data_IF_945975070969
#
_entry.id   IF_945975070969
#
_cell.length_a   1.000
_cell.length_b   1.000
_cell.length_c   1.000
_cell.angle_alpha   90.00
_cell.angle_beta   90.00
_cell.angle_gamma   90.00
#
_symmetry.space_group_name_H-M   'P 1'
#
loop_
_entity.id
_entity.type
_entity.pdbx_description
1 polymer ?
#
# COMPACT_ATOMS: atom_id res chain seq x y z
N UNK A 1 8.06 -13.58 -20.72
CA UNK A 1 7.16 -12.13 -19.48
C UNK A 1 5.64 -13.11 -19.16
N UNK A 2 4.63 -12.92 -19.72
CA UNK A 2 3.45 -14.03 -19.07
C UNK A 2 3.24 -15.08 -18.43
N UNK A 3 4.36 -15.86 -18.45
CA UNK A 3 4.57 -16.96 -17.91
C UNK A 3 5.13 -16.33 -16.14
N UNK A 4 6.57 -15.48 -16.53
CA UNK A 4 6.91 -15.36 -14.93
C UNK A 4 5.72 -14.53 -14.02
N UNK A 5 5.04 -13.71 -14.71
CA UNK A 5 4.22 -13.03 -14.10
C UNK A 5 2.89 -13.98 -13.25
N UNK A 6 2.75 -15.10 -14.30
CA UNK A 6 1.71 -15.81 -13.64
C UNK A 6 2.18 -16.48 -12.57
N UNK A 7 3.60 -17.18 -12.59
CA UNK A 7 4.54 -17.67 -11.39
C UNK A 7 4.23 -16.86 -10.02
N UNK A 8 5.07 -16.00 -10.34
CA UNK A 8 4.81 -14.95 -9.04
C UNK A 8 3.49 -14.78 -8.00
N UNK A 9 2.84 -14.09 -9.37
CA UNK A 9 1.16 -13.86 -9.05
C UNK A 9 0.94 -15.41 -7.87
N UNK A 10 0.77 -16.33 -8.19
CA UNK A 10 0.68 -17.75 -8.47
C UNK A 10 0.93 -17.77 -6.63
N UNK A 11 2.19 -17.29 -6.52
CA UNK A 11 3.13 -17.81 -5.36
C UNK A 11 2.02 -16.79 -4.50
N UNK A 12 2.26 -15.51 -4.43
CA UNK A 12 0.71 -15.17 -3.53
C UNK A 12 -0.12 -15.58 -3.07
N UNK A 13 -0.75 -15.94 -4.25
CA UNK A 13 -2.06 -16.37 -4.74
C UNK A 13 -2.65 -17.56 -3.70
N UNK A 14 -1.37 -18.23 -3.37
CA UNK A 14 -1.01 -19.79 -2.53
C UNK A 14 -1.29 -19.57 -1.19
N UNK A 15 0.13 -18.09 -1.07
CA UNK A 15 -0.20 -17.66 0.52
C UNK A 15 -1.43 -17.01 1.08
N UNK A 16 -2.52 -16.53 0.09
CA UNK A 16 -3.68 -15.80 0.69
C UNK A 16 -4.22 -17.14 0.80
N UNK A 17 -4.35 -18.17 0.14
CA UNK A 17 -4.82 -19.26 0.52
C UNK A 17 -5.34 -19.83 1.78
N UNK A 18 -3.78 -19.94 1.95
CA UNK A 18 -3.35 -20.62 3.33
C UNK A 18 -3.59 -20.21 4.49
N UNK A 19 -3.30 -18.11 4.54
CA UNK A 19 -3.72 -17.37 5.47
C UNK A 19 -5.65 -17.31 5.45
N UNK A 20 -6.32 -17.41 4.35
CA UNK A 20 -7.59 -17.53 4.66
C UNK A 20 -8.25 -18.79 4.89
N UNK A 21 -7.45 -20.01 5.45
CA UNK A 21 -7.96 -21.08 5.82
C UNK A 21 -7.41 -20.98 7.53
N UNK A 22 -6.45 -20.15 8.02
CA UNK A 22 -5.78 -20.12 9.15
C UNK A 22 -6.53 -19.88 10.41
N UNK A 23 -6.99 -20.66 11.55
CA UNK A 23 -7.23 -20.41 12.86
C UNK A 23 -6.62 -19.68 13.67
N UNK A 24 -5.46 -19.27 13.09
CA UNK A 24 -4.57 -18.32 14.42
C UNK A 24 -5.11 -17.05 14.78
N UNK A 25 -4.69 -16.28 15.94
CA UNK A 25 -5.63 -15.26 16.27
C UNK A 25 -4.36 -14.78 16.83
N UNK A 26 -4.19 -13.40 16.32
CA UNK A 26 -3.45 -12.26 16.64
C UNK A 26 -4.06 -11.39 17.54
N UNK A 27 -3.31 -10.38 18.36
CA UNK A 27 -3.61 -9.35 19.29
C UNK A 27 -3.10 -8.38 18.15
N UNK A 28 -4.84 -8.21 17.56
CA UNK A 28 -4.33 -6.56 16.55
C UNK A 28 -4.56 -5.38 17.03
N UNK A 29 -3.95 -4.50 17.02
CA UNK A 29 -4.56 -2.73 17.28
C UNK A 29 -4.74 -2.01 16.06
N UNK A 30 -5.92 -1.54 15.76
CA UNK A 30 -6.19 -0.82 14.96
C UNK A 30 -6.40 0.65 15.49
N UNK A 31 -5.48 1.65 14.23
CA UNK A 31 -5.29 2.48 14.27
C UNK A 31 -6.30 2.87 13.13
N UNK A 32 -7.02 2.24 12.13
CA UNK A 32 -8.13 2.93 10.99
C UNK A 32 -8.95 3.67 12.00
N UNK A 33 -9.85 4.31 10.52
CA UNK A 33 -11.54 4.45 10.44
C UNK A 33 -12.09 3.87 10.97
N UNK A 34 -12.67 3.63 11.96
CA UNK A 34 -13.61 2.67 12.62
C UNK A 34 -13.21 1.87 14.00
N UNK A 35 -11.91 1.75 14.13
CA UNK A 35 -11.87 1.57 15.64
C UNK A 35 -11.59 2.36 16.54
N UNK A 36 -12.36 2.49 17.43
CA UNK A 36 -12.02 3.31 19.24
C UNK A 36 -10.43 3.08 19.31
N UNK A 37 -9.96 4.19 19.08
CA UNK A 37 -7.94 4.36 18.90
C UNK A 37 -7.36 3.22 20.19
N UNK A 38 -6.78 2.33 19.89
CA UNK A 38 -5.84 1.65 20.72
C UNK A 38 -6.70 0.72 21.02
N UNK A 39 -8.12 0.39 20.93
CA UNK A 39 -8.01 -1.31 21.75
C UNK A 39 -7.53 -2.78 20.81
N UNK A 40 -7.38 -3.75 22.09
CA UNK A 40 -6.50 -4.73 21.55
C UNK A 40 -7.51 -5.19 21.66
N UNK A 41 -7.67 -6.29 20.01
CA UNK A 41 -8.78 -7.28 19.57
C UNK A 41 -8.04 -8.18 19.56
N UNK A 42 -8.77 -9.35 19.89
CA UNK A 42 -7.84 -10.90 18.97
C UNK A 42 -8.92 -10.39 17.59
N UNK A 43 -7.75 -10.79 16.65
CA UNK A 43 -8.35 -10.70 15.10
C UNK A 43 -7.65 -12.56 14.85
N UNK A 44 -8.38 -12.81 14.20
CA UNK A 44 -8.71 -14.15 13.34
C UNK A 44 -7.87 -13.42 11.80
N UNK A 45 -6.77 -14.67 11.62
CA UNK A 45 -5.73 -14.63 10.34
C UNK A 45 -6.61 -14.37 9.29
N UNK A 46 -7.62 -15.44 9.49
CA UNK A 46 -8.60 -15.44 8.01
C UNK A 46 -9.50 -14.42 7.86
N UNK A 47 -9.97 -13.75 8.74
CA UNK A 47 -11.00 -12.57 8.77
C UNK A 47 -10.21 -11.22 8.23
N UNK A 48 -8.83 -11.25 8.87
CA UNK A 48 -8.14 -10.23 8.57
C UNK A 48 -7.95 -10.26 6.88
N UNK A 49 -7.33 -11.26 6.71
CA UNK A 49 -7.19 -11.77 4.67
C UNK A 49 -8.41 -11.34 3.75
N UNK A 50 -9.69 -11.71 4.91
CA UNK A 50 -11.21 -11.58 3.65
C UNK A 50 -11.65 -10.23 3.89
N UNK A 51 -10.82 -9.48 4.82
CA UNK A 51 -11.53 -7.90 5.08
C UNK A 51 -10.48 -6.83 4.54
N UNK A 52 -9.59 -7.07 4.55
CA UNK A 52 -8.09 -6.20 4.69
C UNK A 52 -7.41 -6.47 3.61
N UNK A 53 -7.54 -7.98 2.61
CA UNK A 53 -6.56 -8.17 1.48
C UNK A 53 -7.58 -8.08 -0.35
N UNK A 54 -6.73 -6.78 -0.67
CA UNK A 54 -7.52 -6.66 -2.03
C UNK A 54 -7.67 -7.91 -2.64
N UNK A 55 -8.61 -8.17 -3.66
CA UNK A 55 -9.18 -9.26 -4.29
C UNK A 55 -7.27 -9.25 -5.42
N UNK A 56 -7.40 -10.77 -5.77
CA UNK A 56 -6.42 -11.31 -6.95
C UNK A 56 -6.29 -9.95 -7.99
N UNK A 57 -7.48 -9.10 -8.35
CA UNK A 57 -6.85 -8.31 -9.41
C UNK A 57 -5.81 -7.05 -8.88
N UNK A 58 -6.22 -6.44 -7.90
CA UNK A 58 -5.62 -5.35 -7.69
C UNK A 58 -4.24 -5.56 -7.03
N UNK A 59 -3.73 -6.85 -6.53
CA UNK A 59 -2.61 -7.23 -6.66
C UNK A 59 -1.60 -7.77 -7.86
N UNK A 60 -2.09 -7.78 -8.39
CA UNK A 60 -1.73 -8.30 -10.04
C UNK A 60 -1.47 -6.76 -10.72
N UNK A 61 -2.49 -6.10 -10.34
CA UNK A 61 -1.76 -4.34 -10.84
C UNK A 61 -0.77 -3.94 -10.27
N UNK A 62 -0.73 -4.01 -8.92
CA UNK A 62 0.26 -3.80 -7.84
C UNK A 62 1.45 -4.29 -8.79
N UNK A 63 1.70 -5.53 -9.15
CA UNK A 63 2.93 -6.35 -9.66
C UNK A 63 3.02 -6.00 -10.97
N UNK A 64 2.19 -5.43 -11.73
CA UNK A 64 2.73 -4.69 -13.34
C UNK A 64 2.88 -3.37 -13.05
N UNK A 65 2.28 -2.89 -12.24
CA UNK A 65 3.04 -1.20 -12.13
C UNK A 65 4.48 -1.59 -11.67
N UNK A 66 4.91 -1.94 -10.80
CA UNK A 66 5.91 -2.42 -10.00
C UNK A 66 6.92 -2.82 -11.25
N UNK A 67 6.45 -3.63 -12.15
CA UNK A 67 7.14 -3.95 -13.24
C UNK A 67 7.43 -3.64 -14.17
N UNK A 68 6.71 -2.53 -14.42
CA UNK A 68 6.85 -1.99 -15.57
C UNK A 68 7.71 -0.67 -15.14
N UNK A 69 7.25 0.11 -14.07
CA UNK A 69 8.08 1.31 -13.93
C UNK A 69 9.50 0.81 -13.23
N UNK A 70 9.29 -0.35 -12.74
CA UNK A 70 10.73 -0.55 -11.93
C UNK A 70 11.51 0.33 -11.01
N UNK A 71 10.72 0.71 -9.80
CA UNK A 71 10.74 1.58 -8.98
C UNK A 71 12.09 0.89 -8.22
N UNK A 72 13.28 1.48 -7.77
CA UNK A 72 14.27 1.46 -6.92
C UNK A 72 14.03 1.84 -5.14
N UNK A 73 12.51 2.34 -5.11
CA UNK A 73 12.53 3.20 -3.51
C UNK A 73 11.07 2.85 -3.56
N UNK A 74 9.98 1.99 -2.95
CA UNK A 74 8.71 2.22 -2.30
C UNK A 74 8.58 2.17 -1.21
N UNK A 75 7.07 3.05 -0.41
CA UNK A 75 6.82 3.46 0.77
C UNK A 75 5.54 2.57 0.09
N UNK A 76 5.07 2.16 1.33
CA UNK A 76 3.65 1.61 1.86
C UNK A 76 3.39 2.11 2.69
N UNK A 77 2.37 2.55 3.05
CA UNK A 77 1.72 2.86 4.67
C UNK A 77 0.19 1.93 4.50
N UNK A 78 0.40 0.94 5.77
CA UNK A 78 -0.29 -0.50 5.77
C UNK A 78 -0.22 -1.65 5.02
N UNK A 79 0.97 -2.29 5.46
CA UNK A 79 1.81 -3.56 5.31
C UNK A 79 0.62 -4.59 5.65
N UNK A 80 -0.47 -4.97 6.92
CA UNK A 80 -1.24 -5.35 6.91
C UNK A 80 -0.52 -7.11 7.45
N UNK A 81 -0.91 -8.05 6.61
CA UNK A 81 -0.25 -9.69 6.56
C UNK A 81 0.58 -9.67 5.46
N UNK A 82 1.11 -8.35 4.58
CA UNK A 82 2.07 -8.13 3.92
C UNK A 82 1.84 -8.43 2.69
N UNK A 83 0.93 -8.91 2.11
CA UNK A 83 0.41 -9.62 1.00
C UNK A 83 0.42 -8.43 -0.23
N UNK A 84 -0.24 -7.17 -0.38
CA UNK A 84 0.48 -6.31 -1.20
C UNK A 84 1.94 -5.65 -1.11
N UNK A 85 2.40 -5.64 -0.25
CA UNK A 85 4.13 -6.04 -0.40
C UNK A 85 4.68 -7.07 -0.99
N UNK A 86 3.71 -8.16 -0.95
CA UNK A 86 4.27 -9.48 -1.88
C UNK A 86 4.50 -9.12 -3.32
N UNK A 87 3.34 -8.25 -3.52
CA UNK A 87 3.01 -8.11 -5.31
C UNK A 87 3.80 -7.28 -5.65
N UNK A 88 4.05 -6.25 -4.37
CA UNK A 88 4.94 -5.28 -4.98
C UNK A 88 6.33 -5.49 -5.21
N UNK A 89 6.52 -6.29 -4.28
CA UNK A 89 8.49 -7.02 -4.22
C UNK A 89 8.65 -7.93 -5.08
N UNK A 90 7.68 -8.72 -5.58
CA UNK A 90 7.86 -9.08 -6.61
C UNK A 90 7.96 -8.76 -7.93
N UNK A 91 7.08 -7.83 -8.22
CA UNK A 91 7.20 -7.15 -9.57
C UNK A 91 8.49 -6.68 -9.89
N UNK A 92 9.38 -5.99 -8.88
CA UNK A 92 10.54 -5.75 -8.70
C UNK A 92 11.54 -6.30 -7.50
N UNK A 93 11.94 -7.36 -7.64
CA UNK A 93 13.01 -8.13 -6.79
C UNK A 93 13.88 -6.86 -6.13
N UNK A 94 14.22 -6.37 -7.25
CA UNK A 94 15.43 -5.23 -7.05
C UNK A 94 14.87 -4.25 -6.04
N UNK A 95 13.86 -3.42 -5.92
CA UNK A 95 13.27 -2.45 -5.16
C UNK A 95 13.52 -2.53 -3.41
N UNK A 96 13.49 -2.08 -3.05
CA UNK A 96 13.72 -1.86 -1.29
C UNK A 96 12.31 -0.95 -0.88
N UNK A 97 11.47 -2.20 -0.71
CA UNK A 97 10.41 -1.79 -0.14
C UNK A 97 10.47 -0.66 1.46
N UNK A 98 9.73 -0.27 2.01
CA UNK A 98 9.83 0.72 3.42
C UNK A 98 8.26 0.42 3.67
N UNK A 99 7.88 -0.69 4.04
CA UNK A 99 6.34 -0.68 4.85
C UNK A 99 5.92 -0.20 6.08
N UNK A 100 4.69 0.16 6.56
CA UNK A 100 4.83 0.94 7.61
C UNK A 100 3.76 0.18 8.40
N UNK A 101 3.42 -0.27 9.97
CA UNK A 101 2.71 -1.01 10.27
C UNK A 101 2.24 -0.53 11.60
N UNK A 102 0.90 -0.18 12.06
CA UNK A 102 0.78 0.15 13.29
C UNK A 102 0.76 -0.66 14.24
N UNK A 103 0.62 -2.27 13.91
CA UNK A 103 0.86 -3.22 14.91
C UNK A 103 1.80 -4.66 15.04
N UNK A 104 2.30 -4.28 16.05
CA UNK A 104 3.82 -5.18 16.20
C UNK A 104 3.32 -6.53 15.66
N UNK A 105 2.12 -7.14 16.06
CA UNK A 105 1.71 -8.51 16.16
C UNK A 105 1.12 -8.64 14.43
N UNK A 106 0.85 -7.87 14.11
CA UNK A 106 0.32 -7.92 12.75
C UNK A 106 1.72 -7.89 11.59
N UNK A 107 2.61 -6.91 12.30
CA UNK A 107 3.82 -6.91 11.62
C UNK A 107 4.49 -7.88 11.54
N UNK A 108 4.79 -8.62 12.55
CA UNK A 108 5.26 -9.90 12.46
C UNK A 108 5.27 -11.08 12.09
N UNK A 109 3.88 -10.88 11.65
CA UNK A 109 3.10 -11.98 10.88
C UNK A 109 3.47 -11.34 9.33
N UNK A 110 3.57 -10.43 8.84
CA UNK A 110 3.48 -10.19 7.25
C UNK A 110 5.02 -10.63 7.39
N UNK A 111 6.47 -10.37 8.47
CA UNK A 111 7.48 -10.95 7.95
C UNK A 111 7.57 -12.22 7.90
N UNK A 112 7.20 -12.95 8.85
CA UNK A 112 6.85 -14.62 8.35
C UNK A 112 6.14 -14.72 6.72
N UNK A 113 5.23 -14.32 6.65
CA UNK A 113 5.04 -14.42 5.03
C UNK A 113 5.96 -13.60 3.64
N UNK A 114 6.96 -12.99 4.66
CA UNK A 114 7.59 -12.65 3.47
C UNK A 114 8.89 -13.56 3.71
N UNK A 115 9.15 -14.22 5.00
CA UNK A 115 10.33 -14.97 4.43
C UNK A 115 10.11 -16.46 3.65
N UNK A 116 8.68 -17.07 3.98
CA UNK A 116 7.75 -17.59 3.53
C UNK A 116 8.10 -17.70 1.75
N UNK A 117 8.05 -16.44 1.51
CA UNK A 117 8.30 -16.33 0.08
C UNK A 117 9.73 -15.87 -0.69
N UNK A 118 10.97 -15.55 0.73
CA UNK A 118 12.10 -15.06 0.46
C UNK A 118 12.49 -13.84 -0.26
N UNK A 119 11.56 -13.06 0.37
CA UNK A 119 11.73 -11.58 0.05
C UNK A 119 12.35 -10.79 1.44
N UNK A 120 13.48 -10.65 0.89
CA UNK A 120 14.27 -9.76 1.68
C UNK A 120 14.86 -8.16 1.60
N UNK A 121 14.20 -7.41 0.85
CA UNK A 121 14.03 -6.50 0.54
C UNK A 121 13.10 -5.48 0.87
N UNK A 122 12.52 -6.00 1.95
CA UNK A 122 11.40 -5.35 2.56
C UNK A 122 11.66 -5.39 4.16
N UNK A 123 11.56 -3.84 4.38
CA UNK A 123 11.62 -3.27 5.89
C UNK A 123 10.12 -2.81 6.19
N UNK A 124 10.19 -3.74 7.56
CA UNK A 124 8.88 -3.43 8.27
C UNK A 124 9.30 -2.12 9.10
N UNK A 125 8.35 -1.14 9.08
CA UNK A 125 8.75 -0.02 9.88
C UNK A 125 7.16 -0.19 11.09
N UNK A 126 7.43 -0.22 12.48
CA UNK A 126 6.41 -0.31 13.20
C UNK A 126 6.10 0.68 14.38
N UNK A 127 4.65 1.16 13.82
CA UNK A 127 4.26 1.95 15.37
C UNK A 127 3.05 3.18 14.14
N UNK A 128 2.84 3.82 14.83
CA UNK A 128 1.88 5.10 14.78
C UNK A 128 1.86 5.68 13.08
N UNK A 129 1.52 5.72 12.20
CA UNK A 129 2.28 6.02 10.83
C UNK A 129 2.24 7.37 11.10
N UNK A 130 1.64 8.71 12.06
CA UNK A 130 1.90 10.13 12.09
C UNK A 130 3.53 9.96 13.05
N UNK A 131 3.88 9.36 13.81
CA UNK A 131 4.97 9.40 14.31
C UNK A 131 6.11 9.30 13.50
N UNK A 132 5.96 7.60 13.37
CA UNK A 132 7.16 6.83 12.10
C UNK A 132 7.53 7.22 11.00
N UNK A 133 6.56 7.63 10.04
CA UNK A 133 6.33 8.51 9.01
C UNK A 133 7.34 9.36 9.13
N UNK A 134 7.08 10.66 9.70
CA UNK A 134 8.25 11.50 10.33
C UNK A 134 9.18 11.43 10.36
N UNK A 135 9.72 10.60 11.26
CA UNK A 135 11.08 9.99 11.69
C UNK A 135 11.55 9.29 10.73
N UNK A 136 10.90 8.57 9.93
CA UNK A 136 11.94 7.45 8.55
C UNK A 136 12.01 8.08 7.61
N UNK A 137 10.76 8.62 7.29
CA UNK A 137 10.76 9.32 6.07
C UNK A 137 12.37 9.96 5.14
N UNK A 138 12.74 10.86 5.99
CA UNK A 138 13.90 11.49 5.39
C UNK A 138 15.28 10.86 5.40
N UNK A 139 15.17 9.70 5.82
CA UNK A 139 16.29 8.91 5.71
C UNK A 139 16.15 8.09 4.34
N UNK A 140 14.95 7.33 3.49
CA UNK A 140 14.46 7.45 2.27
C UNK A 140 15.03 7.83 0.89
N UNK A 141 14.96 9.46 1.41
CA UNK A 141 15.58 10.02 0.32
C UNK A 141 14.66 10.37 -0.93
N UNK A 142 14.74 10.07 -2.12
CA UNK A 142 13.78 10.33 -3.08
C UNK A 142 13.15 8.92 -3.65
N UNK A 143 11.87 8.73 -3.44
CA UNK A 143 10.81 7.50 -3.53
C UNK A 143 10.06 8.12 -5.03
N UNK A 144 9.96 6.68 -5.71
CA UNK A 144 9.91 6.42 -6.85
C UNK A 144 8.32 5.53 -7.33
N UNK A 145 7.71 4.92 -6.11
CA UNK A 145 6.70 4.65 -5.95
C UNK A 145 5.81 4.70 -4.39
N UNK A 146 4.93 5.17 -4.05
CA UNK A 146 4.27 5.18 -2.98
C UNK A 146 2.75 4.42 -3.25
N UNK A 147 2.61 3.49 -2.06
CA UNK A 147 1.24 3.14 -1.80
C UNK A 147 0.52 3.16 -0.61
N UNK A 148 -0.62 4.19 -0.63
CA UNK A 148 -1.16 4.93 0.95
C UNK A 148 -2.72 3.78 0.55
N UNK A 149 -2.22 2.82 1.44
CA UNK A 149 -3.37 1.65 2.03
C UNK A 149 -3.56 1.49 3.32
N UNK A 150 -3.99 2.35 4.28
CA UNK A 150 -4.30 2.74 5.48
C UNK A 150 -4.82 3.92 6.37
N UNK A 151 -5.67 4.24 7.29
CA UNK A 151 -6.03 4.86 8.53
C UNK A 151 -7.11 5.20 7.73
N UNK A 152 -7.53 5.05 6.23
CA UNK A 152 -8.57 5.45 5.27
C UNK A 152 -9.66 6.67 5.98
N UNK A 153 -8.82 7.93 6.64
CA UNK A 153 -9.36 9.34 7.17
C UNK A 153 -9.27 10.26 6.21
N UNK A 154 -9.85 11.34 5.75
CA UNK A 154 -9.85 12.48 5.06
C UNK A 154 -8.58 12.84 5.30
N UNK A 155 -8.12 13.73 6.51
CA UNK A 155 -7.41 14.48 6.90
C UNK A 155 -5.73 13.69 6.92
N UNK A 156 -5.99 12.14 7.76
CA UNK A 156 -4.67 11.85 7.68
C UNK A 156 -4.00 11.17 6.06
N UNK A 157 -5.15 10.77 5.32
CA UNK A 157 -4.70 10.17 3.45
C UNK A 157 -4.30 11.93 3.15
N UNK A 158 -4.46 12.72 3.28
CA UNK A 158 -4.34 14.52 2.84
C UNK A 158 -2.64 14.27 3.51
N UNK A 159 -2.42 14.76 5.07
CA UNK A 159 -2.15 14.52 5.39
C UNK A 159 -0.21 13.75 5.00
N UNK A 160 -0.50 12.37 4.58
CA UNK A 160 0.30 11.25 4.69
C UNK A 160 0.43 11.94 3.03
N UNK A 161 -0.06 12.06 1.82
CA UNK A 161 0.10 12.32 0.42
C UNK A 161 0.71 13.92 0.84
N UNK A 162 0.85 14.78 1.21
CA UNK A 162 1.74 15.77 1.24
C UNK A 162 2.88 15.68 1.64
N UNK A 163 3.34 15.04 3.04
CA UNK A 163 4.62 14.68 3.99
C UNK A 163 5.26 13.52 2.28
N UNK A 164 4.62 12.69 1.97
CA UNK A 164 5.45 12.18 0.86
C UNK A 164 5.97 12.78 -0.62
N UNK A 165 4.84 13.34 -1.07
CA UNK A 165 4.78 14.65 -2.10
C UNK A 165 6.47 15.24 -1.92
N UNK A 166 6.66 15.33 -0.28
CA UNK A 166 8.07 16.31 0.01
C UNK A 166 9.31 15.41 -1.00
N UNK A 167 9.27 14.28 -0.57
CA UNK A 167 10.37 13.40 -0.72
C UNK A 167 10.12 12.35 -2.71
N UNK A 168 9.15 12.77 -3.15
CA UNK A 168 9.11 12.85 -4.13
C UNK A 168 9.65 13.46 -5.19
N UNK A 169 9.69 12.78 -6.73
CA UNK A 169 10.10 13.08 -8.04
C UNK A 169 9.41 13.39 -8.91
N UNK A 170 9.72 13.83 -10.03
CA UNK A 170 8.66 14.00 -11.80
C UNK A 170 8.02 12.47 -11.82
N UNK A 171 8.68 11.24 -11.47
CA UNK A 171 8.90 10.16 -11.98
C UNK A 171 8.32 9.03 -11.26
N UNK A 172 8.20 9.66 -9.91
CA UNK A 172 6.65 8.81 -8.71
C UNK A 172 5.52 8.49 -9.06
N UNK A 173 5.17 7.66 -9.16
CA UNK A 173 3.43 7.04 -9.12
C UNK A 173 3.26 6.91 -7.77
N UNK A 174 1.70 7.67 -7.09
CA UNK A 174 1.48 7.46 -5.89
C UNK A 174 0.12 6.92 -6.06
N UNK A 175 -0.19 5.68 -5.60
CA UNK A 175 -1.14 4.98 -5.29
C UNK A 175 -2.25 4.91 -4.31
N UNK A 176 -3.40 5.16 -4.24
CA UNK A 176 -4.04 5.89 -3.48
C UNK A 176 -5.20 4.42 -2.65
N UNK A 177 -5.12 3.45 -2.04
CA UNK A 177 -6.84 2.73 -1.63
C UNK A 177 -7.90 3.19 -1.35
N UNK A 178 -8.54 2.25 -1.86
CA UNK A 178 -10.40 2.87 -0.68
C UNK A 178 -10.68 4.13 -1.25
N UNK A 179 -10.72 5.25 -2.16
CA UNK A 179 -11.04 6.54 -2.42
C UNK A 179 -12.10 6.63 -2.71
N UNK A 180 -13.30 5.59 -2.73
CA UNK A 180 -14.28 5.61 -2.29
C UNK A 180 -15.19 4.75 -1.52
N UNK A 181 -14.56 4.38 -0.33
CA UNK A 181 -14.91 3.65 0.80
C UNK A 181 -15.98 4.46 1.71
N UNK A 182 -15.52 5.74 1.89
CA UNK A 182 -16.38 7.06 2.59
C UNK A 182 -16.17 8.40 2.03
N UNK A 183 -17.62 8.81 2.36
CA UNK A 183 -17.62 10.62 1.55
C UNK A 183 -15.94 11.02 2.29
N UNK A 184 -15.52 10.87 3.23
CA UNK A 184 -14.10 11.69 3.98
C UNK A 184 -13.08 10.90 2.59
N UNK A 185 -12.99 9.99 2.30
CA UNK A 185 -11.82 9.06 1.38
C UNK A 185 -12.44 9.66 -0.15
N UNK A 186 -13.10 10.11 -0.37
CA UNK A 186 -14.03 10.89 -1.90
C UNK A 186 -13.01 12.60 -1.76
N UNK A 187 -13.50 12.99 -0.28
CA UNK A 187 -13.23 14.66 -0.58
C UNK A 187 -11.54 14.36 -0.51
N UNK A 188 -10.56 13.68 0.55
CA UNK A 188 -9.27 13.50 0.10
C UNK A 188 -9.15 13.03 -1.65
N UNK A 189 -9.07 11.98 -2.24
CA UNK A 189 -9.09 12.26 -3.68
C UNK A 189 -9.33 13.17 -4.29
N UNK A 190 -10.54 13.92 -3.92
CA UNK A 190 -10.79 15.27 -4.71
C UNK A 190 -10.00 16.48 -4.46
N UNK A 191 -9.15 16.05 -3.47
CA UNK A 191 -8.26 17.30 -2.81
C UNK A 191 -6.72 17.18 -3.10
N UNK A 192 -6.82 15.60 -3.37
CA UNK A 192 -5.31 15.43 -4.32
C UNK A 192 -5.43 15.43 -5.51
N UNK A 193 -6.42 15.45 -5.93
CA UNK A 193 -6.95 15.63 -7.56
C UNK A 193 -5.87 16.91 -8.17
N UNK A 194 -7.00 17.58 -7.04
CA UNK A 194 -6.60 19.60 -7.27
C UNK A 194 -5.12 20.05 -6.67
N UNK A 195 -4.20 19.29 -6.53
CA UNK A 195 -2.87 19.59 -5.53
C UNK A 195 -2.01 20.00 -7.10
N UNK A 196 -1.15 21.21 -6.73
CA UNK A 196 -0.58 21.69 -7.91
C UNK A 196 0.42 21.27 -9.05
N UNK A 197 1.47 19.98 -7.93
CA UNK A 197 1.73 19.13 -8.32
C UNK A 197 1.36 17.49 -9.36
N UNK A 198 0.14 17.26 -8.89
CA UNK A 198 -0.57 16.56 -9.27
C UNK A 198 -0.78 16.69 -10.92
N UNK A 199 -0.27 15.75 -12.28
CA UNK A 199 -0.59 16.06 -13.97
C UNK A 199 -1.99 15.07 -13.96
N UNK A 200 -1.30 13.76 -13.66
CA UNK A 200 -2.67 12.94 -14.19
C UNK A 200 -3.11 11.96 -13.05
N UNK A 201 -4.11 11.72 -12.95
CA UNK A 201 -4.71 11.04 -12.11
C UNK A 201 -5.73 9.96 -12.65
N UNK A 202 -5.56 9.00 -12.46
CA UNK A 202 -6.28 7.65 -12.94
C UNK A 202 -7.30 6.62 -12.03
N UNK A 203 -8.74 7.07 -12.10
CA UNK A 203 -9.36 7.30 -11.07
C UNK A 203 -9.80 5.38 -11.50
N UNK A 204 -9.52 4.28 -10.83
CA UNK A 204 -10.33 2.45 -11.20
C UNK A 204 -10.90 2.14 -9.80
N UNK A 205 -12.05 3.12 -9.51
CA UNK A 205 -12.90 3.06 -8.36
C UNK A 205 -12.53 2.54 -7.18
N UNK A 206 -12.11 1.77 -6.55
CA UNK A 206 -11.08 1.03 -5.61
C UNK A 206 -10.29 1.47 -5.29
N UNK A 207 -9.29 1.97 -6.34
CA UNK A 207 -7.93 2.49 -6.05
C UNK A 207 -7.79 3.86 -7.13
N UNK A 208 -7.03 5.10 -6.88
CA UNK A 208 -6.78 6.09 -7.27
C UNK A 208 -5.20 5.81 -7.47
N UNK A 209 -4.47 6.62 -9.00
CA UNK A 209 -3.07 6.68 -9.51
C UNK A 209 -2.43 7.78 -9.85
N UNK A 210 -1.39 8.66 -9.05
CA UNK A 210 -1.51 9.98 -9.11
C UNK A 210 0.19 9.73 -9.74
N UNK A 211 -0.15 10.87 -11.01
CA UNK A 211 1.36 11.15 -11.75
C UNK A 211 1.77 12.21 -11.09
N UNK A 212 3.23 12.68 -10.96
CA UNK A 212 3.67 14.01 -10.60
C UNK A 212 4.53 14.52 -11.75
N UNK A 213 4.69 13.60 -13.29
CA UNK A 213 5.34 13.81 -14.41
C UNK A 213 4.58 15.57 -14.79
N UNK A 214 5.46 16.44 -14.54
CA UNK A 214 5.52 17.83 -15.41
C UNK A 214 5.13 18.23 -16.33
N UNK A 215 5.53 17.38 -17.86
CA UNK A 215 5.65 17.51 -18.95
C UNK A 215 4.44 17.02 -19.75
N UNK A 216 3.18 16.37 -18.26
CA UNK A 216 2.28 16.01 -18.98
C UNK A 216 1.29 16.94 -18.64
N UNK A 217 -0.11 17.52 -19.26
CA UNK A 217 -1.13 17.82 -18.96
C UNK A 217 -1.75 17.92 -17.82
N UNK A 218 -2.57 18.57 -17.40
CA UNK A 218 -3.73 18.02 -15.99
C UNK A 218 -4.92 17.66 -16.48
N UNK A 219 -4.89 16.39 -16.18
CA UNK A 219 -5.73 15.40 -16.79
C UNK A 219 -6.37 14.52 -15.72
N UNK A 220 -7.52 14.16 -15.90
CA UNK A 220 -8.46 13.04 -14.80
C UNK A 220 -9.18 12.36 -15.99
N UNK A 221 -8.32 10.56 -15.61
CA UNK A 221 -9.12 9.86 -16.40
C UNK A 221 -10.20 9.15 -15.21
N UNK A 222 -11.13 7.95 -15.83
CA UNK A 222 -11.89 7.49 -14.64
C UNK A 222 -11.59 6.20 -16.04
N UNK A 223 -11.48 5.10 -15.57
CA UNK A 223 -11.35 3.65 -16.26
C UNK A 223 -12.07 2.72 -15.48
N UNK A 224 -12.66 1.99 -15.92
CA UNK A 224 -13.41 0.41 -15.76
C UNK A 224 -12.19 -0.54 -15.62
N UNK A 225 -11.93 -1.53 -14.69
CA UNK A 225 -10.95 -1.92 -13.76
C UNK A 225 -11.29 -3.90 -13.64
#
# INVERSE_FOLDING_TARGET
NSNKINNNCKKVGLLRKNLEKSNEYIDAIDYGAGSKLGLLKKRKISDMVRSSSKNKKFGELLYRLTSNYKPKKIVELGTSLGISSCYLSLGNPEAKIYTFEGCSQTAKKAKENFKLLALNKIDIIVGNFDNTLAEKIGKIEKIDMVFIDGNHQEQATVSYFNKLLNYSHDKTIIIIDDIYWSKGMSNAWYEIKKNTSVTVTIDLFFLGIVFLNKELSKEDFVLRF
#
